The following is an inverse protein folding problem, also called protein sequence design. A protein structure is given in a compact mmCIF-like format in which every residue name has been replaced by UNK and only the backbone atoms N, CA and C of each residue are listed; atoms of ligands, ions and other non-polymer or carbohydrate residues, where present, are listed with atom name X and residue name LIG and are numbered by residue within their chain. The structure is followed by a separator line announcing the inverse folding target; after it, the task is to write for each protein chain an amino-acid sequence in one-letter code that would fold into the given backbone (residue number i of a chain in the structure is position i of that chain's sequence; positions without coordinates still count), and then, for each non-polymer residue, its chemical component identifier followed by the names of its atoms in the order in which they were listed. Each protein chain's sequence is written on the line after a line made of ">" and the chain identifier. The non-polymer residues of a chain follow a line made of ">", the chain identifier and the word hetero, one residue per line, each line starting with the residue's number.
data_IF_870869991390
#
_entry.id   IF_870869991390
#
_cell.length_a   1.000
_cell.length_b   1.000
_cell.length_c   1.000
_cell.angle_alpha   90.00
_cell.angle_beta   90.00
_cell.angle_gamma   90.00
#
_symmetry.space_group_name_H-M   'P 1'
#
loop_
_entity.id
_entity.type
_entity.pdbx_description
1 polymer ?
#
# COMPACT_ATOMS: atom_id res chain seq x y z
N UNK A 1 12.00 56.59 24.38
CA UNK A 1 11.88 55.12 25.16
C UNK A 1 10.86 54.71 23.96
N UNK A 2 10.78 54.41 22.87
CA UNK A 2 9.70 53.73 22.05
C UNK A 2 9.39 52.32 22.51
N UNK A 3 8.67 51.49 22.41
CA UNK A 3 7.94 50.22 22.86
C UNK A 3 7.89 49.65 21.50
N UNK A 4 8.50 48.76 20.96
CA UNK A 4 8.30 47.49 19.67
C UNK A 4 7.79 46.59 20.02
N UNK A 5 6.16 46.16 20.42
CA UNK A 5 5.63 45.39 20.56
C UNK A 5 5.92 44.33 19.28
N UNK A 6 6.57 43.38 19.39
CA UNK A 6 6.70 42.37 18.29
C UNK A 6 5.99 41.13 18.39
N UNK A 7 4.62 41.27 17.35
CA UNK A 7 3.78 40.29 17.68
C UNK A 7 4.28 39.29 16.76
N UNK A 8 4.47 38.28 17.94
CA UNK A 8 4.95 36.78 17.30
C UNK A 8 3.58 36.30 16.77
N UNK A 9 3.82 36.31 15.37
CA UNK A 9 2.44 35.04 14.79
C UNK A 9 3.06 34.21 14.67
N UNK A 10 2.81 33.06 15.38
CA UNK A 10 2.92 31.85 15.42
C UNK A 10 1.51 30.97 14.74
N UNK A 11 2.25 30.65 13.64
CA UNK A 11 1.46 29.89 12.64
C UNK A 11 2.30 28.85 12.72
N UNK A 12 0.90 27.84 13.52
CA UNK A 12 1.15 26.36 13.70
C UNK A 12 1.03 25.63 12.60
N UNK A 13 1.36 25.89 12.20
CA UNK A 13 1.36 24.42 10.26
C UNK A 13 2.64 23.32 11.14
N UNK A 14 1.96 22.13 11.68
CA UNK A 14 2.56 20.79 12.10
C UNK A 14 2.47 20.44 10.70
N UNK A 15 3.23 20.30 9.68
CA UNK A 15 3.43 19.61 8.74
C UNK A 15 4.16 18.95 8.55
N UNK A 16 3.74 17.41 8.76
CA UNK A 16 3.98 16.32 9.37
C UNK A 16 4.50 15.45 7.35
N UNK A 17 5.79 16.21 7.34
CA UNK A 17 6.18 15.56 5.84
C UNK A 17 6.91 14.33 6.54
N UNK A 18 6.02 13.38 6.07
CA UNK A 18 6.16 11.90 6.22
C UNK A 18 7.37 11.69 5.11
N UNK A 19 8.64 11.86 5.31
CA UNK A 19 9.70 11.42 5.11
C UNK A 19 10.09 10.04 5.67
N UNK A 20 10.07 9.54 5.10
CA UNK A 20 9.70 7.46 4.97
C UNK A 20 11.05 7.65 6.06
N UNK A 21 10.57 7.15 7.16
CA UNK A 21 11.49 6.85 8.34
C UNK A 21 12.27 5.47 8.17
N UNK A 22 13.67 5.47 7.72
CA UNK A 22 14.39 4.28 7.55
C UNK A 22 14.03 3.25 8.21
N UNK A 23 13.71 3.60 9.72
CA UNK A 23 13.68 2.52 10.81
C UNK A 23 11.43 2.87 11.14
N UNK A 24 11.22 1.38 11.61
CA UNK A 24 9.81 1.77 12.17
C UNK A 24 10.10 2.59 13.40
N UNK A 25 9.53 3.08 14.05
CA UNK A 25 9.46 4.48 15.20
C UNK A 25 9.83 3.54 16.33
N UNK A 26 11.35 3.38 16.56
CA UNK A 26 11.82 2.57 17.46
C UNK A 26 12.26 3.97 18.68
N UNK A 27 11.87 5.27 18.86
CA UNK A 27 12.04 6.49 19.45
C UNK A 27 10.66 6.84 20.41
N UNK A 28 9.73 6.91 19.66
CA UNK A 28 8.27 7.64 20.14
C UNK A 28 7.15 6.71 19.94
N UNK A 29 7.27 5.62 19.74
CA UNK A 29 6.06 4.54 20.10
C UNK A 29 6.59 3.50 21.49
N UNK A 30 5.38 3.43 21.92
CA UNK A 30 5.68 2.51 23.44
C UNK A 30 5.31 1.37 22.68
N UNK A 31 6.62 0.32 23.72
CA UNK A 31 6.24 -1.02 23.19
C UNK A 31 4.94 -1.58 23.88
N UNK A 32 4.04 -1.60 24.24
CA UNK A 32 2.81 -1.43 25.00
C UNK A 32 1.61 -1.03 23.42
N UNK A 33 1.86 -0.50 22.41
CA UNK A 33 0.71 -0.27 21.68
C UNK A 33 0.56 -1.26 20.50
N UNK A 34 1.92 -1.94 20.51
CA UNK A 34 1.59 -3.57 19.28
C UNK A 34 1.54 -4.67 20.59
N UNK A 35 2.82 -4.92 21.72
CA UNK A 35 3.13 -5.69 22.14
C UNK A 35 1.91 -5.79 23.57
N UNK A 36 0.85 -7.00 23.84
CA UNK A 36 0.71 -7.15 25.29
C UNK A 36 1.35 -7.53 26.23
N UNK A 37 1.47 -6.57 27.73
CA UNK A 37 2.18 -7.42 28.47
C UNK A 37 1.71 -7.15 29.50
N UNK A 38 1.72 -7.43 30.69
CA UNK A 38 1.24 -7.23 32.32
C UNK A 38 2.56 -6.47 33.25
N UNK A 39 3.50 -6.88 32.45
CA UNK A 39 5.24 -6.48 33.08
C UNK A 39 5.78 -5.51 31.80
N UNK A 40 7.48 -6.06 31.94
CA UNK A 40 7.98 -5.27 31.18
C UNK A 40 7.93 -5.92 30.11
N UNK A 41 8.36 -5.81 28.78
CA UNK A 41 8.29 -6.41 27.45
C UNK A 41 9.73 -6.63 27.34
N UNK A 42 9.78 -8.33 26.82
CA UNK A 42 11.39 -9.14 26.56
C UNK A 42 11.11 -10.11 25.73
N UNK A 43 11.99 -10.72 25.13
CA UNK A 43 12.08 -11.55 24.22
C UNK A 43 11.02 -13.50 24.75
N UNK A 44 10.76 -12.98 25.86
CA UNK A 44 9.66 -14.41 26.46
C UNK A 44 8.11 -13.72 26.32
N UNK A 45 8.03 -12.67 25.75
CA UNK A 45 6.84 -12.19 25.99
C UNK A 45 6.12 -11.18 24.47
N UNK A 46 7.56 -11.23 23.80
CA UNK A 46 7.42 -10.53 22.66
C UNK A 46 6.31 -10.87 21.77
N UNK A 47 6.00 -11.84 21.64
CA UNK A 47 5.30 -12.59 20.34
C UNK A 47 3.83 -12.67 20.59
N UNK A 48 3.32 -11.25 21.93
CA UNK A 48 2.19 -11.43 22.62
C UNK A 48 1.66 -9.85 21.99
N UNK A 49 0.76 -10.20 21.16
CA UNK A 49 0.40 -8.77 20.08
C UNK A 49 -1.24 -8.23 21.09
N UNK A 50 -1.51 -7.31 21.04
CA UNK A 50 -2.47 -5.91 21.30
C UNK A 50 -3.67 -6.56 20.27
N UNK A 51 -2.96 -7.00 18.81
CA UNK A 51 -4.01 -7.30 17.95
C UNK A 51 -3.54 -8.11 16.62
N UNK A 52 -4.00 -8.32 15.63
CA UNK A 52 -3.04 -9.27 14.63
C UNK A 52 -2.14 -8.56 13.90
N UNK A 53 -1.10 -8.87 13.13
CA UNK A 53 0.17 -7.74 12.97
C UNK A 53 -0.22 -6.99 11.34
N UNK A 54 -1.63 -7.83 10.92
CA UNK A 54 -2.26 -7.07 9.76
C UNK A 54 -3.08 -5.77 10.35
N UNK A 55 -3.91 -6.20 11.29
CA UNK A 55 -4.15 -4.82 12.16
C UNK A 55 -3.43 -3.54 12.88
N UNK A 56 -2.30 -4.02 13.48
CA UNK A 56 -0.79 -3.25 13.67
C UNK A 56 -0.72 -2.87 12.67
N UNK A 57 -0.38 -2.97 11.45
CA UNK A 57 0.62 -2.72 10.83
C UNK A 57 -0.46 -1.41 10.01
N UNK A 58 -1.69 -2.16 9.77
CA UNK A 58 -2.75 -1.58 9.00
C UNK A 58 -2.46 0.15 9.75
N UNK A 59 -2.68 0.15 11.06
CA UNK A 59 -3.20 1.05 11.85
C UNK A 59 -2.22 2.47 11.18
N UNK A 60 -1.08 2.25 11.09
CA UNK A 60 0.15 3.39 10.30
C UNK A 60 0.59 2.90 8.81
N UNK A 61 0.17 1.73 8.22
CA UNK A 61 0.45 1.45 6.58
C UNK A 61 -0.84 1.20 6.34
N UNK A 62 -1.99 2.34 6.07
CA UNK A 62 -3.15 1.92 5.72
C UNK A 62 -3.83 1.25 4.14
N UNK A 63 -2.75 1.13 3.77
CA UNK A 63 -2.87 0.38 2.36
C UNK A 63 -1.95 -0.89 2.16
N UNK A 64 -1.33 -1.38 3.71
CA UNK A 64 -0.61 -2.64 3.58
C UNK A 64 -1.75 -3.60 2.85
N UNK A 65 -2.77 -4.30 3.63
CA UNK A 65 -3.39 -5.24 3.05
C UNK A 65 -4.36 -5.33 2.03
N UNK A 66 -3.93 -4.12 1.24
CA UNK A 66 -4.71 -4.10 -0.32
C UNK A 66 -3.50 -3.99 -1.02
N UNK A 67 -2.13 -3.57 -0.35
CA UNK A 67 -1.34 -3.53 -1.82
C UNK A 67 0.19 -4.41 -1.09
N UNK A 68 -0.30 -5.34 -0.33
CA UNK A 68 0.79 -6.17 -0.14
C UNK A 68 0.59 -7.97 -0.91
N UNK A 69 1.84 -8.66 -0.69
CA UNK A 69 1.66 -9.74 -1.10
C UNK A 69 0.79 -10.47 0.51
N UNK A 70 -0.29 -11.19 -0.14
CA UNK A 70 -1.21 -11.46 0.99
C UNK A 70 -0.63 -12.47 2.26
N UNK A 71 -1.01 -12.05 4.07
CA UNK A 71 -0.69 -12.22 4.97
C UNK A 71 -2.14 -12.68 6.05
N UNK A 72 -1.88 -13.16 7.66
CA UNK A 72 -2.49 -13.37 7.86
C UNK A 72 -3.18 -15.06 7.68
N UNK A 73 -2.85 -15.79 7.23
CA UNK A 73 -2.69 -17.20 6.99
C UNK A 73 -1.69 -18.20 7.19
N UNK A 74 -1.83 -19.56 7.07
CA UNK A 74 -0.98 -20.64 7.69
C UNK A 74 -0.98 -20.90 6.06
N UNK A 75 0.92 -20.80 5.97
CA UNK A 75 0.97 -21.30 4.53
C UNK A 75 1.11 -23.30 4.27
N UNK A 76 0.52 -23.05 3.06
CA UNK A 76 0.43 -24.55 2.43
C UNK A 76 2.30 -25.57 2.40
N UNK A 77 2.64 -24.72 2.51
CA UNK A 77 4.59 -25.34 2.39
C UNK A 77 4.77 -25.02 3.91
N UNK A 78 6.19 -25.58 4.49
CA UNK A 78 6.80 -25.14 5.28
C UNK A 78 8.27 -24.18 4.61
N UNK A 79 8.12 -22.89 5.54
CA UNK A 79 9.07 -21.64 5.05
C UNK A 79 10.26 -22.20 5.26
N UNK A 80 11.30 -21.65 5.06
CA UNK A 80 13.27 -21.82 5.49
C UNK A 80 12.88 -21.13 6.60
N UNK A 81 13.58 -21.16 7.99
CA UNK A 81 13.86 -20.83 9.17
C UNK A 81 13.90 -19.62 9.13
N UNK A 82 14.49 -18.54 8.46
CA UNK A 82 14.75 -17.12 8.01
C UNK A 82 13.43 -16.46 8.50
N UNK A 83 12.34 -17.24 7.47
CA UNK A 83 10.99 -16.31 7.41
C UNK A 83 10.18 -17.49 8.36
N UNK A 84 10.25 -16.54 9.74
CA UNK A 84 9.32 -17.26 10.47
C UNK A 84 7.90 -16.84 10.69
N UNK A 85 7.07 -18.14 11.04
CA UNK A 85 5.71 -18.17 11.13
C UNK A 85 5.15 -17.38 12.61
N UNK A 86 4.44 -16.96 12.75
CA UNK A 86 3.54 -15.98 13.94
C UNK A 86 3.41 -17.44 14.72
N UNK A 87 2.65 -17.03 15.93
CA UNK A 87 2.43 -17.99 17.19
C UNK A 87 1.76 -19.03 16.90
N UNK A 88 0.46 -18.89 15.87
CA UNK A 88 -0.35 -19.41 15.33
C UNK A 88 -0.04 -20.58 14.27
N UNK A 89 1.14 -20.11 13.78
CA UNK A 89 1.78 -20.75 12.60
C UNK A 89 1.60 -19.94 11.16
N UNK A 90 0.74 -18.48 11.46
CA UNK A 90 0.77 -17.82 9.95
C UNK A 90 1.86 -16.91 9.27
N UNK A 91 1.63 -16.81 8.35
CA UNK A 91 2.56 -15.80 7.39
C UNK A 91 2.14 -14.82 7.99
N UNK A 92 2.91 -13.56 8.32
CA UNK A 92 2.13 -12.32 8.60
C UNK A 92 3.64 -11.32 7.93
N UNK A 93 3.55 -10.03 8.29
CA UNK A 93 4.18 -9.06 7.71
C UNK A 93 5.41 -9.37 8.55
N UNK A 94 5.48 -10.07 9.68
CA UNK A 94 7.03 -9.78 10.32
C UNK A 94 7.58 -10.95 9.70
N UNK A 95 7.12 -11.84 9.46
CA UNK A 95 7.56 -13.09 8.16
C UNK A 95 8.61 -12.81 7.60
N UNK A 96 8.54 -11.38 6.65
CA UNK A 96 8.96 -11.02 5.64
C UNK A 96 9.83 -9.53 6.28
N UNK A 97 9.34 -9.42 7.20
CA UNK A 97 10.17 -8.23 8.00
C UNK A 97 10.65 -8.22 9.48
N UNK A 98 11.95 -7.63 9.82
CA UNK A 98 12.13 -7.41 11.18
C UNK A 98 12.38 -6.55 11.53
N UNK A 99 10.59 -5.92 12.15
CA UNK A 99 10.29 -4.67 12.49
C UNK A 99 11.05 -3.94 13.21
N UNK A 100 11.67 -4.46 14.27
CA UNK A 100 13.19 -4.28 15.31
C UNK A 100 14.44 -3.88 14.43
N UNK A 101 14.29 -4.12 13.17
CA UNK A 101 15.75 -4.27 12.63
C UNK A 101 16.13 -3.06 11.99
N UNK A 102 17.13 -2.80 11.69
CA UNK A 102 18.00 -2.03 10.68
C UNK A 102 18.55 -1.95 9.51
N UNK A 103 17.73 -3.15 8.39
CA UNK A 103 17.94 -3.59 7.47
C UNK A 103 16.89 -2.06 6.50
N UNK A 104 17.51 -1.94 5.50
CA UNK A 104 16.36 -1.29 4.52
C UNK A 104 15.35 -2.32 4.17
N UNK A 105 13.75 -1.48 4.10
CA UNK A 105 12.81 -1.57 4.31
C UNK A 105 12.71 -2.80 5.29
N UNK A 106 13.35 -2.95 6.15
CA UNK A 106 13.57 -4.13 7.58
C UNK A 106 12.96 -5.46 6.95
N UNK A 107 13.76 -5.86 5.54
CA UNK A 107 13.89 -7.10 5.28
C UNK A 107 15.07 -8.15 5.99
N UNK A 108 14.46 -9.34 6.36
CA UNK A 108 14.94 -10.15 7.12
C UNK A 108 16.03 -10.91 5.95
N UNK A 109 16.34 -10.47 5.05
CA UNK A 109 16.89 -11.18 3.58
C UNK A 109 17.39 -9.93 2.55
N UNK A 110 18.46 -10.09 2.21
CA UNK A 110 18.19 -9.20 1.13
C UNK A 110 18.10 -9.60 -0.03
N UNK A 111 17.86 -10.60 -0.97
CA UNK A 111 16.85 -11.05 -1.64
C UNK A 111 15.98 -10.44 -2.03
N UNK A 112 15.64 -9.55 -3.88
CA UNK A 112 14.70 -8.91 -4.07
C UNK A 112 13.88 -9.50 -5.52
N UNK A 113 12.79 -8.72 -5.30
CA UNK A 113 12.01 -9.46 -6.65
C UNK A 113 11.66 -10.86 -6.50
N UNK A 114 12.11 -11.60 -7.88
CA UNK A 114 11.49 -12.69 -8.55
C UNK A 114 12.69 -13.76 -7.31
N UNK A 115 13.76 -13.42 -7.34
CA UNK A 115 14.44 -14.10 -6.53
C UNK A 115 13.66 -14.31 -5.00
N UNK A 116 13.17 -13.20 -4.21
CA UNK A 116 12.50 -13.70 -3.05
C UNK A 116 11.34 -14.50 -2.73
N UNK A 117 10.58 -13.99 -3.96
CA UNK A 117 9.36 -14.90 -4.55
C UNK A 117 9.37 -16.59 -4.95
N UNK A 118 10.29 -16.60 -5.41
CA UNK A 118 11.10 -17.92 -5.42
C UNK A 118 12.06 -19.25 -4.12
N UNK A 119 11.70 -18.06 -3.40
CA UNK A 119 12.15 -18.42 -1.26
C UNK A 119 10.74 -19.13 -0.97
N UNK A 120 9.50 -19.06 -1.93
CA UNK A 120 8.64 -19.45 -1.25
C UNK A 120 7.68 -20.44 -2.43
N UNK A 121 7.59 -19.50 -3.33
CA UNK A 121 6.87 -19.66 -4.73
C UNK A 121 7.72 -20.71 -5.97
N UNK A 122 7.35 -21.52 -6.43
CA UNK A 122 8.28 -22.21 -7.27
C UNK A 122 7.28 -21.99 -8.98
N UNK A 123 8.20 -21.63 -9.95
CA UNK A 123 7.70 -21.07 -11.20
C UNK A 123 6.40 -21.53 -12.18
N UNK A 124 5.85 -22.97 -11.20
CA UNK A 124 4.67 -23.22 -11.87
C UNK A 124 3.44 -22.62 -11.34
N UNK A 125 3.58 -21.70 -9.92
CA UNK A 125 2.91 -20.85 -8.96
C UNK A 125 2.30 -20.11 -9.85
N UNK A 126 3.41 -19.54 -10.37
CA UNK A 126 3.04 -18.12 -11.37
C UNK A 126 2.64 -18.47 -13.00
N UNK A 127 3.00 -19.38 -13.60
CA UNK A 127 2.73 -19.89 -14.98
C UNK A 127 0.97 -20.01 -14.72
N UNK A 128 0.51 -20.30 -13.80
CA UNK A 128 -0.87 -20.24 -13.65
C UNK A 128 -1.27 -18.76 -13.86
N UNK A 129 -0.71 -17.58 -13.31
CA UNK A 129 -1.14 -16.62 -13.53
C UNK A 129 -1.51 -15.85 -15.23
N UNK A 130 -2.51 -14.99 -15.47
CA UNK A 130 -2.73 -14.73 -16.52
C UNK A 130 -1.57 -13.98 -17.29
N UNK A 131 -0.63 -13.65 -16.88
CA UNK A 131 0.77 -12.70 -16.91
C UNK A 131 1.78 -13.55 -16.70
N UNK A 132 1.97 -14.81 -16.60
CA UNK A 132 3.19 -15.28 -15.89
C UNK A 132 3.34 -14.93 -14.74
N UNK A 133 2.73 -14.25 -13.79
CA UNK A 133 3.05 -13.63 -12.58
C UNK A 133 4.45 -12.31 -12.75
N UNK A 134 4.55 -11.90 -14.16
CA UNK A 134 5.30 -10.69 -14.21
C UNK A 134 4.61 -9.55 -13.92
N UNK A 135 3.79 -9.23 -13.16
CA UNK A 135 3.35 -7.91 -12.52
C UNK A 135 3.45 -8.25 -10.67
N UNK A 136 3.90 -9.33 -10.66
CA UNK A 136 3.86 -9.67 -9.42
C UNK A 136 4.86 -9.98 -8.54
N UNK A 137 5.85 -10.45 -9.21
CA UNK A 137 7.40 -10.66 -8.88
C UNK A 137 8.14 -9.57 -9.23
N UNK A 138 7.64 -8.40 -9.14
CA UNK A 138 8.76 -7.38 -9.30
C UNK A 138 8.98 -6.43 -7.94
N UNK A 139 7.51 -6.72 -7.12
CA UNK A 139 7.94 -6.19 -5.75
C UNK A 139 6.85 -7.40 -4.94
N UNK A 140 7.33 -6.84 -3.28
CA UNK A 140 6.71 -7.68 -2.62
C UNK A 140 5.47 -7.14 -2.17
N UNK A 141 5.19 -5.52 -2.75
CA UNK A 141 3.93 -4.83 -2.22
C UNK A 141 4.25 -3.77 -2.85
N UNK A 142 3.23 -2.88 -3.31
CA UNK A 142 3.03 -1.93 -4.05
C UNK A 142 3.24 -0.83 -2.68
N UNK A 143 3.90 0.11 -3.08
CA UNK A 143 4.56 1.07 -2.43
C UNK A 143 4.14 2.65 -2.66
N UNK A 144 4.31 3.87 -1.64
CA UNK A 144 4.19 5.14 -2.26
C UNK A 144 5.34 5.92 -1.84
N UNK A 145 6.45 5.23 -1.48
CA UNK A 145 7.73 5.56 -0.73
C UNK A 145 8.43 6.03 -1.83
N UNK A 146 8.64 5.73 -2.74
CA UNK A 146 9.72 5.94 -3.77
C UNK A 146 9.14 7.63 -4.66
N UNK A 147 9.33 8.58 -3.62
CA UNK A 147 8.74 9.92 -4.42
C UNK A 147 9.81 10.69 -5.19
N UNK A 148 9.24 10.30 -6.51
CA UNK A 148 10.36 10.95 -7.50
C UNK A 148 9.18 11.89 -8.12
N UNK A 149 9.04 13.93 -7.53
CA UNK A 149 7.77 14.73 -7.51
C UNK A 149 7.60 14.65 -8.67
N UNK A 150 6.37 14.23 -9.32
CA UNK A 150 6.03 13.86 -10.60
C UNK A 150 4.31 14.35 -10.31
N UNK A 151 3.59 14.66 -11.60
CA UNK A 151 2.07 14.66 -11.51
C UNK A 151 1.45 13.19 -11.32
N UNK A 152 2.34 12.33 -10.99
CA UNK A 152 1.64 10.60 -10.97
C UNK A 152 2.10 10.25 -9.91
N UNK A 153 1.16 9.11 -8.96
CA UNK A 153 1.71 8.72 -8.03
C UNK A 153 2.51 7.22 -8.06
N UNK A 154 3.40 6.97 -7.06
CA UNK A 154 4.02 5.78 -7.29
C UNK A 154 3.28 4.55 -7.74
N UNK A 155 2.37 4.03 -7.09
CA UNK A 155 1.35 3.23 -7.05
C UNK A 155 1.07 2.66 -8.64
N UNK A 156 0.78 4.12 -9.25
CA UNK A 156 0.40 4.39 -10.69
C UNK A 156 1.43 3.97 -11.35
N UNK A 157 2.57 4.29 -11.05
CA UNK A 157 3.98 4.09 -11.57
C UNK A 157 4.56 2.83 -11.58
N UNK A 158 4.23 2.05 -10.47
CA UNK A 158 4.77 0.61 -10.69
C UNK A 158 3.97 -0.42 -11.20
N UNK A 159 2.17 0.30 -11.35
CA UNK A 159 1.44 -0.98 -12.50
C UNK A 159 2.18 -0.29 -13.84
N UNK A 160 2.08 0.96 -13.86
CA UNK A 160 2.55 1.33 -15.24
C UNK A 160 4.00 0.65 -15.95
N UNK A 161 5.29 0.23 -15.01
CA UNK A 161 6.48 0.03 -15.42
C UNK A 161 6.17 -1.43 -15.96
N UNK A 162 5.16 -2.30 -15.74
CA UNK A 162 4.46 -2.93 -17.02
C UNK A 162 3.44 -2.98 -18.00
N UNK A 163 2.45 -2.36 -17.25
CA UNK A 163 1.16 -1.87 -18.03
C UNK A 163 1.99 -0.86 -19.04
N UNK A 164 2.90 -0.40 -19.29
CA UNK A 164 3.31 1.15 -19.96
C UNK A 164 3.60 0.48 -21.51
N UNK A 165 3.84 -0.74 -21.54
CA UNK A 165 4.96 -1.17 -22.76
C UNK A 165 4.68 -0.89 -24.22
N UNK A 166 5.45 0.38 -23.97
CA UNK A 166 5.18 0.95 -25.32
C UNK A 166 5.16 -0.13 -26.71
N UNK A 167 4.22 -0.31 -27.28
CA UNK A 167 3.93 -1.27 -28.60
C UNK A 167 2.37 -1.95 -28.44
N UNK A 168 1.25 -0.97 -28.52
CA UNK A 168 0.32 -1.71 -29.07
C UNK A 168 -0.80 -2.45 -28.65
N UNK A 169 -0.62 -3.05 -27.36
CA UNK A 169 -1.88 -3.91 -26.97
C UNK A 169 -2.10 -4.03 -25.05
N UNK A 170 -2.19 -2.67 -24.65
CA UNK A 170 -2.50 -2.56 -23.28
C UNK A 170 -4.05 -1.75 -23.49
N UNK A 171 -4.64 -2.90 -22.73
CA UNK A 171 -5.66 -1.89 -22.49
C UNK A 171 -6.06 -0.57 -21.62
N UNK A 172 -5.08 0.13 -21.45
CA UNK A 172 -4.93 1.14 -20.39
C UNK A 172 -3.89 2.46 -21.00
N UNK A 173 -4.06 3.20 -21.20
CA UNK A 173 -2.70 4.76 -21.73
C UNK A 173 -3.04 5.85 -20.58
N UNK A 174 -1.93 6.49 -19.84
CA UNK A 174 -1.99 7.70 -19.02
C UNK A 174 -0.93 8.83 -19.32
N UNK A 175 -1.86 9.48 -19.82
CA UNK A 175 -0.97 11.12 -20.49
C UNK A 175 -1.46 12.57 -19.59
N UNK A 176 -0.37 13.07 -19.11
CA UNK A 176 -0.74 14.08 -18.20
C UNK A 176 -1.85 13.42 -17.35
N UNK A 177 -1.43 12.76 -16.39
CA UNK A 177 -2.64 12.08 -15.29
C UNK A 177 -3.60 11.91 -15.43
N UNK A 178 -3.91 11.60 -16.75
CA UNK A 178 -5.18 11.19 -17.21
C UNK A 178 -5.05 10.02 -17.64
N UNK A 179 -5.73 8.88 -17.38
CA UNK A 179 -6.15 7.59 -17.69
C UNK A 179 -6.94 7.33 -18.74
N UNK A 180 -6.95 6.44 -19.57
CA UNK A 180 -7.72 6.15 -20.72
C UNK A 180 -8.04 4.67 -20.87
N UNK A 181 -8.77 4.33 -20.87
CA UNK A 181 -8.81 2.78 -20.99
C UNK A 181 -9.59 2.46 -22.89
N UNK A 182 -8.81 1.44 -22.90
CA UNK A 182 -9.12 1.47 -24.87
C UNK A 182 -10.50 0.67 -25.14
N UNK A 183 -11.08 -0.05 -24.04
CA UNK A 183 -12.39 -0.44 -23.98
C UNK A 183 -13.69 -0.08 -23.63
N UNK A 184 -13.30 1.47 -23.30
CA UNK A 184 -14.77 2.06 -21.92
C UNK A 184 -14.32 3.98 -22.58
N UNK A 185 -14.90 4.20 -22.84
CA UNK A 185 -15.01 5.79 -23.32
C UNK A 185 -14.74 6.57 -21.64
N UNK A 186 -14.65 6.23 -20.62
CA UNK A 186 -13.95 6.71 -19.50
C UNK A 186 -12.69 7.28 -19.54
N UNK A 187 -12.58 8.34 -19.22
CA UNK A 187 -11.47 9.20 -19.20
C UNK A 187 -11.02 10.07 -17.52
N UNK A 188 -10.20 9.23 -16.73
CA UNK A 188 -10.10 9.93 -15.14
C UNK A 188 -8.84 10.11 -15.28
N UNK A 189 -9.02 11.46 -13.90
CA UNK A 189 -7.74 11.65 -13.92
C UNK A 189 -7.03 10.27 -12.63
N UNK A 190 -5.50 10.24 -12.76
CA UNK A 190 -4.95 9.42 -11.83
C UNK A 190 -3.79 9.87 -10.63
N UNK A 191 -3.58 9.59 -9.90
CA UNK A 191 -2.25 9.73 -9.01
C UNK A 191 -2.87 11.66 -8.30
N UNK A 192 -4.17 11.76 -8.59
CA UNK A 192 -4.73 12.97 -8.06
C UNK A 192 -5.51 12.90 -6.67
N UNK A 193 -4.76 14.27 -5.79
CA UNK A 193 -5.83 13.93 -4.26
C UNK A 193 -6.86 13.96 -4.21
N UNK A 194 -7.85 12.96 -3.87
CA UNK A 194 -9.04 12.78 -3.77
C UNK A 194 -9.77 14.37 -3.39
N UNK A 195 -9.38 14.55 -1.99
CA UNK A 195 -10.34 15.99 -1.41
C UNK A 195 -9.58 17.50 -2.59
N UNK A 196 -8.92 17.23 -3.41
CA UNK A 196 -9.03 18.36 -3.87
C UNK A 196 -10.09 18.65 -5.16
N UNK A 197 -10.68 17.44 -5.62
CA UNK A 197 -11.92 17.16 -6.36
C UNK A 197 -12.92 17.32 -6.20
N UNK A 198 -12.80 17.15 -4.62
CA UNK A 198 -14.50 17.42 -3.81
C UNK A 198 -14.76 19.20 -4.22
N UNK A 199 -13.71 19.74 -3.76
CA UNK A 199 -13.85 21.40 -4.09
C UNK A 199 -14.51 22.14 -5.27
N UNK A 200 -14.26 20.67 -6.48
CA UNK A 200 -15.02 21.09 -7.74
C UNK A 200 -16.56 20.78 -8.18
N UNK A 201 -16.97 20.24 -7.28
CA UNK A 201 -18.29 19.57 -7.07
C UNK A 201 -18.49 18.35 -8.05
N UNK A 202 -19.81 17.71 -7.64
CA UNK A 202 -20.14 16.15 -8.29
C UNK A 202 -19.13 15.29 -7.83
N UNK A 203 -18.71 14.68 -6.45
CA UNK A 203 -17.61 14.04 -6.26
C UNK A 203 -18.64 14.00 -4.70
N UNK A 204 -18.25 12.44 -4.12
CA UNK A 204 -19.20 12.25 -3.02
C UNK A 204 -17.75 12.78 -1.80
N UNK A 205 -18.38 12.88 -0.27
CA UNK A 205 -17.52 12.86 0.52
C UNK A 205 -16.38 11.79 0.73
N UNK A 206 -15.18 11.44 1.37
CA UNK A 206 -14.32 10.63 1.21
C UNK A 206 -15.02 9.66 2.57
N UNK A 207 -15.42 9.88 3.39
CA UNK A 207 -16.68 9.04 4.09
C UNK A 207 -17.53 8.28 4.19
N UNK A 208 -18.16 8.84 2.48
CA UNK A 208 -18.98 7.89 1.88
C UNK A 208 -18.47 6.71 0.66
N UNK A 209 -17.08 6.87 0.56
CA UNK A 209 -16.89 6.52 -0.76
C UNK A 209 -16.13 4.83 0.33
N UNK A 210 -16.51 3.57 -0.14
CA UNK A 210 -16.74 2.42 0.23
C UNK A 210 -15.48 1.81 0.45
N UNK A 211 -15.38 0.81 1.45
CA UNK A 211 -13.77 0.71 1.69
C UNK A 211 -13.36 -0.13 1.14
N UNK A 212 -13.96 -1.11 0.06
CA UNK A 212 -13.04 -1.53 -0.85
C UNK A 212 -12.31 -0.35 -1.64
N UNK A 213 -12.80 0.64 -1.69
CA UNK A 213 -11.81 1.47 -2.92
C UNK A 213 -10.51 2.12 -1.69
N UNK A 214 -10.16 2.14 -2.04
CA UNK A 214 -8.42 2.03 -1.65
C UNK A 214 -8.21 3.73 -2.16
N UNK A 215 -7.82 4.37 -1.03
CA UNK A 215 -7.24 6.01 -1.94
C UNK A 215 -5.94 6.09 -1.55
N UNK A 216 -4.94 5.73 -1.82
CA UNK A 216 -3.24 5.45 -0.86
C UNK A 216 -2.86 6.78 -0.83
N UNK A 217 -2.63 7.25 0.47
CA UNK A 217 -2.13 8.69 1.05
C UNK A 217 -3.09 9.58 0.52
N UNK A 218 -4.22 9.04 0.64
CA UNK A 218 -5.83 10.21 -0.07
C UNK A 218 -5.61 10.78 -1.12
N UNK A 219 -5.20 9.66 -2.57
CA UNK A 219 -4.74 9.99 -3.96
C UNK A 219 -5.61 8.83 -4.56
N UNK A 220 -6.66 9.00 -6.11
CA UNK A 220 -6.96 8.34 -6.37
C UNK A 220 -6.15 7.68 -7.34
N UNK A 221 -5.57 6.48 -6.79
CA UNK A 221 -4.65 5.55 -7.58
C UNK A 221 -5.17 3.93 -8.79
N UNK A 222 -4.52 3.42 -9.18
CA UNK A 222 -4.95 2.25 -9.81
C UNK A 222 -5.44 1.40 -9.28
N UNK A 223 -4.99 1.92 -7.46
CA UNK A 223 -5.55 0.32 -6.86
C UNK A 223 -7.08 0.75 -5.83
N UNK A 224 -7.29 2.08 -6.30
CA UNK A 224 -8.36 2.69 -6.09
C UNK A 224 -9.54 1.70 -6.85
N UNK A 225 -9.46 1.70 -8.23
CA UNK A 225 -10.43 0.48 -8.97
C UNK A 225 -10.11 -0.88 -8.93
N UNK A 226 -8.80 -1.06 -9.59
CA UNK A 226 -8.08 -2.30 -9.55
C UNK A 226 -7.31 -3.54 -8.38
N UNK A 227 -7.84 -4.37 -8.47
CA UNK A 227 -6.83 -5.42 -7.66
C UNK A 227 -5.69 -5.47 -7.53
N UNK A 228 -4.86 -5.41 -7.24
CA UNK A 228 -3.09 -5.51 -7.15
C UNK A 228 -2.49 -7.21 -7.07
N UNK A 229 -2.58 -7.18 -5.74
CA UNK A 229 -1.67 -8.29 -6.00
C UNK A 229 -2.78 -9.88 -5.34
N UNK A 230 -3.36 -9.60 -6.20
CA UNK A 230 -4.17 -10.98 -6.10
C UNK A 230 -4.36 -12.04 -7.03
N UNK A 231 -4.99 -13.09 -7.24
CA UNK A 231 -5.32 -14.23 -8.22
C UNK A 231 -6.22 -13.53 -9.62
N UNK A 232 -6.94 -12.51 -8.81
CA UNK A 232 -7.82 -11.47 -9.54
C UNK A 232 -7.61 -10.32 -9.92
N UNK A 233 -5.85 -10.55 -10.26
CA UNK A 233 -4.99 -9.25 -10.71
C UNK A 233 -5.64 -8.47 -11.90
N UNK A 234 -5.84 -6.94 -11.81
CA UNK A 234 -6.18 -6.05 -12.66
C UNK A 234 -8.35 -5.88 -12.63
N UNK A 235 -8.49 -7.12 -11.84
CA UNK A 235 -10.04 -6.95 -12.12
C UNK A 235 -10.27 -5.69 -11.07
N UNK A 236 -11.48 -5.50 -11.29
CA UNK A 236 -12.24 -4.57 -10.84
C UNK A 236 -12.67 -4.35 -8.93
N UNK A 237 -11.98 -3.71 -7.34
CA UNK A 237 -12.50 -3.63 -6.27
C UNK A 237 -14.37 -4.12 -5.85
N UNK A 238 -14.93 -3.33 -6.87
CA UNK A 238 -16.01 -3.97 -6.73
C UNK A 238 -17.11 -4.04 -8.18
N UNK A 239 -18.45 -4.49 -8.22
CA UNK A 239 -18.85 -4.76 -8.91
C UNK A 239 -19.32 -3.20 -9.94
N UNK A 240 -19.26 -3.47 -11.02
CA UNK A 240 -19.04 -2.14 -11.81
C UNK A 240 -20.64 -1.93 -12.49
N UNK A 241 -21.69 -2.43 -12.15
CA UNK A 241 -22.89 -2.83 -12.69
C UNK A 241 -23.56 -1.43 -12.73
N UNK A 242 -24.08 -0.89 -13.81
CA UNK A 242 -24.82 0.05 -13.81
C UNK A 242 -23.45 1.48 -13.36
N UNK A 243 -22.47 1.32 -13.83
CA UNK A 243 -21.57 2.38 -13.60
C UNK A 243 -21.50 2.61 -11.95
N UNK A 244 -21.43 1.29 -11.28
CA UNK A 244 -22.05 1.67 -9.54
C UNK A 244 -20.31 2.27 -9.13
N UNK A 245 -19.44 1.71 -9.59
CA UNK A 245 -17.86 1.81 -9.04
C UNK A 245 -17.55 3.35 -9.44
N UNK A 246 -18.53 3.94 -10.47
CA UNK A 246 -18.40 5.58 -10.89
C UNK A 246 -19.05 6.24 -9.51
N UNK A 247 -19.94 5.85 -9.45
CA UNK A 247 -21.29 6.51 -8.62
C UNK A 247 -20.54 6.12 -7.20
N UNK A 248 -19.39 5.44 -6.52
CA UNK A 248 -19.06 5.41 -4.89
C UNK A 248 -17.81 6.61 -5.59
N UNK A 249 -17.74 7.77 -6.42
CA UNK A 249 -16.72 8.75 -5.98
C UNK A 249 -17.58 10.06 -6.76
N UNK A 250 -18.60 9.71 -7.54
CA UNK A 250 -19.17 11.05 -8.79
C UNK A 250 -20.46 11.09 -7.90
N UNK A 251 -21.11 12.39 -7.75
CA UNK A 251 -22.55 12.82 -7.47
C UNK A 251 -23.15 13.60 -8.01
N UNK A 252 -23.40 12.47 -9.61
CA UNK A 252 -23.48 13.25 -10.87
C UNK A 252 -25.08 13.39 -11.06
#
# INVERSE_FOLDING_TARGET
>A
MLFIVVLLILCGRSIYDLKAIDRHPAGDTSCESCHLARDKIDGSNAGILVASQEELCKSCHENALTASHPSGFAPARQLPAIFPLDWKGELTCSTCHEVHGSNQGLLRVDQQGKTLCLSCHDENFFAEMKDGGSSVMSFGHLDARSSTGGDIDQYTIQCLSCHETLEGELNVQVRGGITRHNNSKASHPIGMKYENSISFGGYRAISSIPAEIALPDGTVSCISCHQGYSDEHGEVVMSNQGSALCYSCHDL
#
